data_IF_612576719584
#
_entry.id   IF_612576719584
#
_cell.length_a   1.000
_cell.length_b   1.000
_cell.length_c   1.000
_cell.angle_alpha   90.00
_cell.angle_beta   90.00
_cell.angle_gamma   90.00
#
_symmetry.space_group_name_H-M   'P 1'
#
loop_
_entity.id
_entity.type
_entity.pdbx_description
1 polymer ?
#
# COMPACT_ATOMS: atom_id res chain seq x y z
N UNK A 1 -16.64 -20.26 -3.30
CA UNK A 1 -17.31 -21.98 -3.65
C UNK A 1 -18.13 -21.27 -4.92
N UNK A 2 -17.83 -21.33 -5.77
CA UNK A 2 -18.16 -20.46 -7.08
C UNK A 2 -19.52 -21.26 -7.73
N UNK A 3 -20.54 -21.23 -7.37
CA UNK A 3 -21.80 -21.36 -7.69
C UNK A 3 -22.12 -21.49 -9.56
N UNK A 4 -21.77 -22.76 -10.29
CA UNK A 4 -22.44 -22.57 -11.63
C UNK A 4 -23.86 -22.84 -11.42
N UNK A 5 -24.32 -21.33 -11.62
CA UNK A 5 -25.39 -21.51 -12.84
C UNK A 5 -25.68 -22.17 -14.01
N UNK A 6 -26.27 -23.41 -13.83
CA UNK A 6 -26.86 -24.18 -15.07
C UNK A 6 -28.02 -23.28 -15.83
N UNK A 7 -27.98 -22.54 -16.74
CA UNK A 7 -29.68 -22.22 -16.91
C UNK A 7 -30.30 -23.80 -18.31
N UNK A 8 -31.36 -23.55 -17.25
CA UNK A 8 -32.38 -24.57 -18.64
C UNK A 8 -32.80 -24.35 -19.73
N UNK A 9 -32.69 -25.21 -20.35
CA UNK A 9 -32.90 -25.17 -21.68
C UNK A 9 -34.23 -24.22 -21.74
N UNK A 10 -34.22 -22.99 -22.45
CA UNK A 10 -35.51 -22.01 -22.92
C UNK A 10 -35.12 -20.77 -21.81
N UNK A 11 -34.76 -20.44 -21.08
CA UNK A 11 -34.79 -19.28 -20.66
C UNK A 11 -33.36 -18.46 -20.84
N UNK A 12 -33.68 -17.01 -21.13
CA UNK A 12 -32.80 -16.55 -21.58
C UNK A 12 -31.65 -16.48 -20.16
N UNK A 13 -30.06 -16.67 -20.60
CA UNK A 13 -29.16 -16.23 -19.57
C UNK A 13 -29.40 -15.12 -18.75
N UNK A 14 -29.48 -14.87 -17.72
CA UNK A 14 -29.55 -13.96 -16.49
C UNK A 14 -28.03 -13.04 -17.63
N UNK A 15 -28.48 -11.40 -17.53
CA UNK A 15 -27.11 -10.55 -18.03
C UNK A 15 -25.85 -10.52 -17.00
N UNK A 16 -25.11 -11.12 -17.53
CA UNK A 16 -23.83 -11.42 -17.05
C UNK A 16 -23.75 -9.76 -16.26
N UNK A 17 -23.87 -9.99 -14.42
CA UNK A 17 -23.50 -9.02 -13.71
C UNK A 17 -21.73 -9.05 -14.15
N UNK A 18 -21.51 -8.20 -14.48
CA UNK A 18 -19.72 -8.11 -14.55
C UNK A 18 -19.55 -7.40 -13.18
N UNK A 19 -18.71 -8.38 -12.21
CA UNK A 19 -18.41 -8.51 -11.36
C UNK A 19 -17.23 -7.64 -11.47
N UNK A 20 -17.31 -6.74 -10.99
CA UNK A 20 -15.05 -5.75 -11.15
C UNK A 20 -14.80 -6.24 -9.88
N UNK A 21 -13.50 -6.64 -10.23
CA UNK A 21 -12.83 -7.22 -8.89
C UNK A 21 -11.48 -6.53 -9.49
N UNK A 22 -10.68 -6.32 -8.53
CA UNK A 22 -9.38 -5.56 -8.94
C UNK A 22 -8.38 -6.52 -7.71
N UNK A 23 -7.00 -6.48 -7.88
CA UNK A 23 -6.02 -7.16 -7.49
C UNK A 23 -5.10 -6.30 -6.73
N UNK A 24 -4.55 -5.67 -5.31
CA UNK A 24 -3.81 -4.91 -5.28
C UNK A 24 -2.61 -5.79 -4.66
N UNK A 25 -1.25 -5.62 -4.81
CA UNK A 25 -0.11 -6.34 -4.68
C UNK A 25 0.65 -4.66 -3.74
N UNK A 26 0.51 -4.84 -2.25
CA UNK A 26 1.26 -4.25 -1.27
C UNK A 26 3.06 -4.85 -1.28
N UNK A 27 3.26 -4.25 -1.65
CA UNK A 27 5.22 -4.96 -1.97
C UNK A 27 5.75 -4.02 -0.90
N UNK A 28 6.83 -4.11 -0.65
CA UNK A 28 8.10 -3.57 0.44
C UNK A 28 8.44 -2.61 -0.22
N UNK A 29 8.48 -2.34 -1.78
CA UNK A 29 9.36 -1.51 -2.36
C UNK A 29 8.50 -0.55 -3.40
N UNK A 30 7.64 -1.91 -4.25
CA UNK A 30 6.60 -0.94 -5.01
C UNK A 30 5.48 -1.67 -4.40
N UNK A 31 4.06 -0.97 -5.16
CA UNK A 31 2.93 -1.13 -4.78
C UNK A 31 2.36 -1.20 -6.10
N UNK A 32 0.75 -1.84 -6.38
CA UNK A 32 0.68 -1.82 -7.96
C UNK A 32 -1.22 -2.74 -7.86
N UNK A 33 -2.06 -2.12 -8.38
CA UNK A 33 -3.23 -2.33 -8.63
C UNK A 33 -3.16 -3.29 -10.18
N UNK A 34 -3.80 -4.12 -10.24
CA UNK A 34 -4.84 -4.63 -10.93
C UNK A 34 -5.67 -5.52 -11.04
N UNK A 35 -6.05 -6.04 -12.26
CA UNK A 35 -7.64 -6.19 -13.22
C UNK A 35 -7.55 -7.22 -13.92
N UNK A 36 -9.10 -8.08 -14.24
CA UNK A 36 -8.84 -8.69 -15.25
C UNK A 36 -9.35 -7.94 -16.54
N UNK A 37 -8.90 -8.01 -17.73
CA UNK A 37 -10.05 -7.20 -19.00
C UNK A 37 -9.75 -8.70 -20.30
N UNK A 38 -11.33 -9.12 -20.51
CA UNK A 38 -11.18 -10.05 -21.45
C UNK A 38 -10.24 -11.27 -21.29
N UNK A 39 -10.36 -12.00 -20.00
CA UNK A 39 -9.56 -12.96 -19.67
C UNK A 39 -7.91 -12.56 -19.14
N UNK A 40 -7.49 -11.52 -19.17
CA UNK A 40 -6.48 -11.69 -19.04
C UNK A 40 -5.74 -10.78 -17.90
N UNK A 41 -4.72 -10.70 -16.78
CA UNK A 41 -4.67 -9.73 -16.05
C UNK A 41 -4.01 -8.49 -16.55
N UNK A 42 -4.17 -7.64 -16.02
CA UNK A 42 -3.62 -5.77 -16.65
C UNK A 42 -3.20 -5.24 -15.29
N UNK A 43 -2.32 -5.10 -14.95
CA UNK A 43 -1.81 -3.39 -14.22
C UNK A 43 -2.21 -2.62 -14.48
N UNK A 44 -3.21 -1.48 -13.66
CA UNK A 44 -3.45 -0.76 -13.98
C UNK A 44 -2.63 0.89 -14.04
N UNK A 45 -2.33 1.74 -14.88
CA UNK A 45 -0.73 2.89 -14.83
C UNK A 45 -1.84 3.54 -14.23
N UNK A 46 -1.13 4.72 -13.27
CA UNK A 46 -1.81 5.67 -12.95
C UNK A 46 -1.60 7.17 -14.05
N UNK A 47 -1.59 8.42 -13.70
CA UNK A 47 -2.44 9.20 -14.79
C UNK A 47 -1.56 9.45 -15.74
N UNK A 48 0.00 9.36 -15.52
CA UNK A 48 1.00 9.55 -16.03
C UNK A 48 1.69 8.36 -16.85
N UNK A 49 0.59 7.21 -16.71
CA UNK A 49 1.06 5.69 -17.58
C UNK A 49 2.58 4.86 -16.56
N UNK A 50 2.29 5.40 -15.49
CA UNK A 50 3.08 4.34 -14.70
C UNK A 50 2.37 3.15 -13.75
N UNK A 51 3.17 1.94 -13.69
CA UNK A 51 2.38 0.82 -13.61
C UNK A 51 2.59 0.68 -12.11
N UNK A 52 3.85 1.40 -11.29
CA UNK A 52 4.21 1.16 -9.87
C UNK A 52 4.17 1.80 -9.56
N UNK A 53 3.80 2.00 -7.88
CA UNK A 53 3.69 3.41 -7.09
C UNK A 53 4.77 2.64 -5.98
N UNK A 54 5.70 3.50 -5.48
CA UNK A 54 6.83 3.61 -4.46
C UNK A 54 5.93 3.62 -3.41
N UNK A 55 6.24 2.46 -2.88
CA UNK A 55 5.89 1.99 -0.99
C UNK A 55 6.60 2.97 -0.53
N UNK A 56 5.95 4.50 -0.08
CA UNK A 56 7.06 5.64 0.63
C UNK A 56 5.82 6.68 0.70
N UNK A 57 5.71 6.73 2.22
CA UNK A 57 5.11 7.68 2.87
C UNK A 57 5.95 9.08 3.28
N UNK A 58 5.28 9.89 2.66
CA UNK A 58 6.18 11.10 3.68
C UNK A 58 4.96 11.99 4.29
N UNK A 59 4.99 12.21 5.70
CA UNK A 59 4.18 12.91 6.46
C UNK A 59 4.46 14.73 6.43
N UNK A 60 3.94 15.54 6.56
CA UNK A 60 4.35 16.73 6.42
C UNK A 60 3.74 17.47 8.00
N UNK A 61 4.48 18.22 8.04
CA UNK A 61 4.04 19.59 9.06
C UNK A 61 2.36 20.29 9.51
N UNK A 62 1.83 20.20 8.11
CA UNK A 62 0.24 20.29 7.97
C UNK A 62 -0.72 19.07 8.14
N UNK A 63 0.10 17.89 8.54
CA UNK A 63 -1.03 16.79 8.27
C UNK A 63 -1.11 16.16 7.42
N UNK A 64 -0.64 16.66 5.80
CA UNK A 64 -1.12 15.99 5.05
C UNK A 64 -0.10 14.92 4.57
N UNK A 65 -0.11 14.11 3.65
CA UNK A 65 0.83 12.66 3.22
C UNK A 65 1.38 13.47 1.61
N UNK A 66 2.51 12.72 1.60
CA UNK A 66 2.93 12.37 -0.19
C UNK A 66 2.70 11.03 0.14
N UNK A 67 2.56 10.29 -0.87
CA UNK A 67 2.46 9.01 -1.36
C UNK A 67 3.73 8.60 -2.87
N UNK A 68 4.19 7.93 -2.61
CA UNK A 68 4.90 7.05 -3.90
C UNK A 68 6.15 8.18 -4.19
N UNK A 69 5.89 8.25 -5.77
CA UNK A 69 6.90 9.15 -6.14
C UNK A 69 7.35 10.39 -5.73
N UNK A 70 6.24 11.30 -5.12
CA UNK A 70 6.68 12.56 -4.65
C UNK A 70 6.95 12.32 -3.46
N UNK A 71 6.60 11.49 -2.49
CA UNK A 71 7.72 10.98 -1.44
C UNK A 71 8.59 10.64 -1.50
N UNK A 72 9.45 9.89 -2.27
CA UNK A 72 10.44 9.87 -3.14
C UNK A 72 11.36 10.64 -3.50
N UNK A 73 11.21 11.57 -3.56
CA UNK A 73 11.95 12.67 -4.03
C UNK A 73 12.24 13.78 -2.83
N UNK A 74 11.43 13.02 -1.60
CA UNK A 74 11.61 14.22 -0.84
C UNK A 74 12.80 13.24 0.77
N UNK A 75 12.85 11.50 0.39
CA UNK A 75 13.58 11.13 1.22
C UNK A 75 15.12 11.45 1.48
N UNK A 76 15.62 11.93 1.11
CA UNK A 76 17.26 12.60 1.22
C UNK A 76 17.00 13.73 1.86
N UNK A 77 15.85 14.61 2.09
CA UNK A 77 16.35 15.70 2.42
C UNK A 77 15.36 15.51 3.79
N UNK A 78 14.36 14.79 3.75
CA UNK A 78 13.00 14.31 4.53
C UNK A 78 13.06 12.92 5.83
N UNK A 79 14.19 12.66 5.88
CA UNK A 79 14.32 10.99 6.14
C UNK A 79 13.57 10.88 7.28
N UNK A 80 13.15 11.45 8.15
CA UNK A 80 12.82 10.92 9.55
C UNK A 80 11.03 10.96 9.31
N UNK A 81 10.66 11.42 8.16
CA UNK A 81 9.30 11.84 8.21
C UNK A 81 8.99 11.12 6.69
N UNK A 82 10.12 10.76 5.83
CA UNK A 82 9.42 9.86 4.79
C UNK A 82 10.24 8.07 4.93
N UNK A 83 8.63 7.30 5.28
CA UNK A 83 8.86 5.78 5.18
C UNK A 83 8.96 5.12 4.29
N UNK A 84 9.75 4.19 4.34
CA UNK A 84 10.19 3.31 3.33
C UNK A 84 9.89 1.77 4.17
N UNK A 85 10.04 1.19 2.66
CA UNK A 85 9.56 -0.08 3.30
C UNK A 85 9.06 -0.62 4.63
N UNK A 86 7.98 -0.16 4.90
CA UNK A 86 7.08 -0.20 6.21
C UNK A 86 7.03 -1.34 6.16
N UNK A 87 6.72 -2.32 5.19
CA UNK A 87 6.07 -3.87 4.92
C UNK A 87 7.04 -4.83 5.92
N UNK A 88 8.26 -4.19 6.33
CA UNK A 88 9.40 -4.83 7.22
C UNK A 88 9.26 -4.60 8.55
N UNK A 89 8.47 -3.40 8.85
CA UNK A 89 8.02 -3.50 10.32
C UNK A 89 6.46 -4.00 11.27
N UNK A 90 5.60 -4.33 9.90
CA UNK A 90 5.00 -4.76 9.73
C UNK A 90 4.69 -6.51 10.47
N UNK A 91 3.50 -6.44 12.18
CA UNK A 91 3.93 -7.08 13.23
C UNK A 91 4.65 -7.13 13.70
N UNK A 92 5.92 -6.50 13.86
CA UNK A 92 7.08 -6.98 14.31
C UNK A 92 7.26 -5.69 15.89
N UNK A 93 7.60 -6.10 16.80
CA UNK A 93 8.16 -5.40 17.88
C UNK A 93 10.12 -4.58 17.27
N UNK A 94 10.11 -3.43 18.31
CA UNK A 94 11.24 -3.14 18.26
C UNK A 94 12.22 -4.19 17.89
N UNK A 95 12.38 -4.83 19.09
CA UNK A 95 13.52 -6.73 18.87
C UNK A 95 13.56 -6.98 17.65
N UNK A 96 12.56 -7.01 17.30
CA UNK A 96 12.57 -7.77 15.84
C UNK A 96 13.46 -7.10 14.67
N UNK A 97 13.22 -6.31 15.04
CA UNK A 97 14.07 -4.85 13.39
C UNK A 97 15.43 -5.37 13.74
N UNK A 98 16.02 -5.19 12.48
CA UNK A 98 17.36 -5.22 12.69
C UNK A 98 18.23 -3.94 11.29
N UNK A 99 18.87 -3.75 12.25
CA UNK A 99 19.75 -2.28 12.03
C UNK A 99 18.49 -1.38 12.00
N UNK A 100 17.88 -1.06 13.55
CA UNK A 100 17.49 0.09 13.66
C UNK A 100 17.92 1.23 13.30
N UNK A 101 19.54 0.87 14.72
CA UNK A 101 20.41 2.45 15.03
C UNK A 101 21.02 2.83 13.72
N UNK A 102 21.05 2.50 12.10
CA UNK A 102 21.30 2.86 10.80
C UNK A 102 19.96 3.41 10.20
N UNK A 103 18.87 3.19 10.70
CA UNK A 103 18.11 3.63 10.35
C UNK A 103 17.28 5.09 10.89
N UNK A 104 17.22 6.00 10.27
CA UNK A 104 16.73 8.02 9.93
C UNK A 104 15.55 7.90 10.99
N UNK A 105 14.79 6.80 11.61
CA UNK A 105 13.26 6.95 12.16
C UNK A 105 13.13 6.99 13.45
N UNK A 106 12.92 7.86 14.17
CA UNK A 106 12.21 7.67 15.41
C UNK A 106 11.26 6.94 16.29
N UNK A 107 12.00 5.59 16.18
CA UNK A 107 11.24 4.52 16.52
C UNK A 107 10.54 4.37 18.33
N UNK A 108 9.25 4.06 18.37
CA UNK A 108 8.47 4.11 19.28
C UNK A 108 8.10 2.72 19.72
N UNK A 109 8.68 2.87 20.79
CA UNK A 109 7.88 1.08 21.39
C UNK A 109 6.60 0.93 21.95
N UNK A 110 5.59 0.17 21.47
CA UNK A 110 4.48 0.09 21.80
C UNK A 110 4.10 -1.56 21.99
N UNK A 111 2.92 -1.58 22.32
CA UNK A 111 2.96 -2.77 22.66
C UNK A 111 2.04 -3.63 21.34
N UNK A 112 3.01 -4.72 21.08
CA UNK A 112 2.30 -5.97 19.62
C UNK A 112 3.20 -5.58 18.37
N UNK A 113 3.64 -4.06 18.44
CA UNK A 113 4.43 -3.54 16.89
C UNK A 113 4.86 -2.06 17.54
N UNK A 114 6.05 -2.16 16.97
CA UNK A 114 6.66 -0.65 16.68
C UNK A 114 5.77 0.28 15.74
N UNK A 115 6.13 1.64 16.38
CA UNK A 115 5.58 2.74 15.78
C UNK A 115 6.89 3.33 15.49
N UNK A 116 6.65 4.34 14.06
CA UNK A 116 7.01 5.22 13.97
C UNK A 116 6.85 6.40 14.60
N UNK A 117 7.64 7.66 15.45
CA UNK A 117 7.15 9.43 15.36
C UNK A 117 7.50 10.24 14.23
N UNK A 118 6.50 10.71 13.80
CA UNK A 118 6.59 11.84 12.73
C UNK A 118 6.09 12.83 13.04
N UNK A 119 6.29 13.95 12.21
CA UNK A 119 5.92 15.71 12.45
C UNK A 119 4.58 15.76 12.32
N UNK A 120 4.30 15.35 11.93
CA UNK A 120 2.50 14.52 12.06
C UNK A 120 1.91 13.94 13.12
N UNK A 121 3.15 13.25 13.85
CA UNK A 121 2.58 12.36 15.44
C UNK A 121 3.20 11.13 15.02
N UNK A 122 2.63 9.41 15.89
CA UNK A 122 2.82 8.73 15.54
C UNK A 122 2.21 8.18 14.98
N UNK A 123 2.93 6.95 14.37
CA UNK A 123 2.08 6.55 12.84
C UNK A 123 2.44 4.87 13.48
N UNK A 124 1.76 3.90 12.93
CA UNK A 124 1.90 2.54 13.28
C UNK A 124 2.43 2.17 11.72
N UNK A 125 2.53 1.00 11.00
CA UNK A 125 3.07 0.58 10.31
C UNK A 125 1.78 0.33 9.58
N UNK A 126 0.61 0.16 10.09
CA UNK A 126 -0.68 -0.09 9.93
C UNK A 126 -1.39 0.80 8.72
N UNK A 127 -0.89 1.82 9.47
CA UNK A 127 -1.41 3.78 9.21
C UNK A 127 -0.57 3.64 7.67
N UNK A 128 0.55 3.58 7.90
CA UNK A 128 1.77 3.91 7.27
C UNK A 128 1.11 2.82 5.57
N UNK A 129 0.96 1.86 5.55
CA UNK A 129 0.30 1.05 4.52
C UNK A 129 -0.91 1.41 4.04
N UNK A 130 -1.78 2.05 5.21
CA UNK A 130 -3.23 2.28 4.72
C UNK A 130 -3.13 3.82 3.61
N UNK A 131 -2.07 4.90 3.85
CA UNK A 131 -1.23 5.66 3.60
C UNK A 131 -1.51 5.00 1.68
N UNK A 132 -0.81 4.54 1.47
CA UNK A 132 -0.49 3.69 0.29
C UNK A 132 -1.52 2.90 -0.42
N UNK A 133 -3.01 2.56 -0.06
CA UNK A 133 -3.83 1.69 -0.17
C UNK A 133 -4.70 3.05 -0.62
N UNK A 134 -4.29 3.83 0.05
CA UNK A 134 -5.11 4.83 -0.37
C UNK A 134 -5.28 5.79 -1.87
N UNK A 135 -3.59 5.41 -2.18
CA UNK A 135 -3.11 6.19 -3.16
C UNK A 135 -3.13 5.27 -4.31
N UNK A 136 -3.27 3.98 -4.40
CA UNK A 136 -3.96 2.99 -5.37
C UNK A 136 -5.41 3.09 -6.14
#
# INVERSE_FOLDING_TARGET
MALFQIAEPGESAAPHEHKLAIGIDLGTTNSLVATVRSGISVVLNDEQGRPLLPSIVRYREDGTTEVGYDAQTRQAVDPKNTIVSVKRFMGRGLKDISHVESMPYDFVEAPGMVKVRTVAGVKSPVEVSSEILKSL
#
